data_IF_746089499852
#
_entry.id   IF_746089499852
#
_cell.length_a   1.000
_cell.length_b   1.000
_cell.length_c   1.000
_cell.angle_alpha   90.00
_cell.angle_beta   90.00
_cell.angle_gamma   90.00
#
_symmetry.space_group_name_H-M   'P 1'
#
loop_
_entity.id
_entity.type
_entity.pdbx_description
1 polymer ?
#
# COMPACT_ATOMS: atom_id res chain seq x y z
N UNK A 1 11.85 2.38 -15.48
CA UNK A 1 11.01 1.29 -15.71
C UNK A 1 10.66 0.49 -17.45
N UNK A 2 10.80 -0.41 -18.34
CA UNK A 2 10.48 -0.75 -19.14
C UNK A 2 9.37 -0.83 -19.72
N UNK A 3 9.03 -1.06 -21.36
CA UNK A 3 7.52 -1.05 -21.80
C UNK A 3 7.18 -2.67 -21.21
N UNK A 4 8.50 -3.71 -21.49
CA UNK A 4 7.40 -4.63 -20.87
C UNK A 4 7.35 -5.08 -19.42
N UNK A 5 7.63 -4.20 -18.40
CA UNK A 5 6.99 -4.08 -17.23
C UNK A 5 5.69 -3.55 -16.97
N UNK A 6 5.73 -2.64 -17.79
CA UNK A 6 3.93 -1.42 -17.59
C UNK A 6 3.48 -2.75 -18.22
N UNK A 7 3.27 -3.42 -19.39
CA UNK A 7 2.82 -4.70 -19.89
C UNK A 7 1.96 -5.47 -18.48
N UNK A 8 3.15 -6.14 -18.48
CA UNK A 8 2.98 -7.07 -16.79
C UNK A 8 2.31 -6.67 -15.79
N UNK A 9 2.62 -5.50 -15.33
CA UNK A 9 1.63 -4.92 -14.17
C UNK A 9 0.34 -4.24 -14.84
N UNK A 10 0.07 -4.05 -15.92
CA UNK A 10 -0.92 -3.70 -16.43
C UNK A 10 -2.10 -5.02 -16.61
N UNK A 11 -1.47 -6.03 -16.52
CA UNK A 11 -2.28 -7.27 -16.81
C UNK A 11 -2.10 -7.93 -15.49
N UNK A 12 -1.35 -7.55 -14.21
CA UNK A 12 -1.67 -7.74 -13.05
C UNK A 12 -2.96 -6.77 -12.65
N UNK A 13 -2.98 -5.87 -13.10
CA UNK A 13 -4.40 -4.96 -12.75
C UNK A 13 -5.47 -5.46 -13.27
N UNK A 14 -5.49 -6.28 -14.16
CA UNK A 14 -6.90 -7.18 -14.96
C UNK A 14 -7.45 -8.07 -13.99
N UNK A 15 -8.40 -7.97 -13.17
CA UNK A 15 -8.78 -8.17 -12.34
C UNK A 15 -8.43 -8.07 -10.65
N UNK A 16 -7.65 -7.52 -10.69
CA UNK A 16 -7.47 -6.93 -9.40
C UNK A 16 -8.76 -6.38 -8.41
N UNK A 17 -8.87 -6.99 -7.78
CA UNK A 17 -9.91 -6.28 -6.59
C UNK A 17 -9.23 -5.54 -5.75
N UNK A 18 -9.82 -4.12 -5.87
CA UNK A 18 -8.76 -2.90 -5.37
C UNK A 18 -9.36 -2.71 -3.42
N UNK A 19 -10.66 -3.41 -3.59
CA UNK A 19 -11.32 -3.66 -2.51
C UNK A 19 -11.10 -4.36 -1.41
N UNK A 20 -10.97 -5.69 -1.86
CA UNK A 20 -10.34 -6.98 -1.16
C UNK A 20 -9.00 -7.03 -1.16
N UNK A 21 -8.35 -6.75 -2.27
CA UNK A 21 -6.49 -7.43 -1.99
C UNK A 21 -6.19 -5.51 -1.86
N UNK A 22 -6.32 -4.79 -1.63
CA UNK A 22 -5.89 -3.02 -1.47
C UNK A 22 -5.86 -2.72 -0.05
N UNK A 23 -6.70 -3.20 0.94
CA UNK A 23 -6.80 -2.86 2.09
C UNK A 23 -5.79 -2.71 2.95
N UNK A 24 -6.05 -2.83 4.47
CA UNK A 24 -4.59 -2.39 5.23
C UNK A 24 -4.61 -4.20 5.91
N UNK A 25 -3.48 -4.52 5.89
CA UNK A 25 -2.68 -5.84 6.09
C UNK A 25 -1.63 -5.95 6.82
N UNK A 26 -1.20 -7.36 7.64
CA UNK A 26 0.07 -7.24 8.19
C UNK A 26 0.94 -8.10 6.95
N UNK A 27 0.25 -8.73 6.11
CA UNK A 27 1.16 -8.71 4.71
C UNK A 27 1.73 -7.64 3.74
N UNK A 28 1.01 -6.93 3.91
CA UNK A 28 1.09 -5.21 3.17
C UNK A 28 0.35 -5.56 2.19
N UNK A 29 0.06 -4.91 1.01
CA UNK A 29 -0.41 -4.78 -0.27
C UNK A 29 -0.27 -3.59 -0.67
N UNK A 30 0.46 -3.61 -2.19
CA UNK A 30 0.66 -3.03 -3.25
C UNK A 30 -0.21 -2.45 -4.27
N UNK A 31 -1.02 -1.30 -4.03
CA UNK A 31 -1.64 -1.08 -5.28
C UNK A 31 -0.97 0.08 -6.40
N UNK A 32 -1.47 0.34 -7.17
CA UNK A 32 -1.18 0.65 -8.40
C UNK A 32 -2.17 1.45 -9.67
N UNK A 33 -2.32 2.67 -10.15
CA UNK A 33 -3.01 3.19 -11.22
C UNK A 33 -2.92 2.05 -12.63
N UNK A 34 -3.58 2.16 -13.51
CA UNK A 34 -3.37 2.23 -14.75
C UNK A 34 -2.54 2.89 -15.67
N UNK A 35 -2.06 3.69 -15.51
CA UNK A 35 -1.47 4.95 -16.05
C UNK A 35 0.21 4.71 -15.49
N UNK A 36 0.46 4.09 -14.25
CA UNK A 36 1.52 3.65 -13.61
C UNK A 36 2.21 4.70 -13.04
N UNK A 37 1.24 5.97 -12.58
CA UNK A 37 1.70 7.09 -12.19
C UNK A 37 1.80 7.17 -10.56
N UNK A 38 1.07 6.58 -9.88
CA UNK A 38 1.06 6.52 -8.61
C UNK A 38 0.98 4.78 -7.61
N UNK A 39 1.97 4.97 -7.03
CA UNK A 39 2.10 3.15 -6.22
C UNK A 39 1.86 3.87 -4.88
N UNK A 40 0.83 3.14 -4.27
CA UNK A 40 0.51 3.17 -2.78
C UNK A 40 0.91 1.77 -2.01
N UNK A 41 1.15 1.76 -1.07
CA UNK A 41 1.90 0.71 -0.31
C UNK A 41 0.94 0.35 0.84
N UNK A 42 0.09 -0.47 1.99
CA UNK A 42 -1.18 -0.17 2.77
C UNK A 42 -0.21 -1.57 3.41
N UNK A 43 0.35 -1.16 4.78
CA UNK A 43 0.11 -2.51 5.96
C UNK A 43 0.21 -1.80 7.40
N UNK A 44 -0.44 -3.51 7.57
CA UNK A 44 -0.65 -2.98 9.30
C UNK A 44 0.37 -3.31 10.34
N UNK A 45 1.37 -2.77 11.11
CA UNK A 45 2.59 -3.41 11.98
C UNK A 45 2.52 -2.56 12.82
N UNK A 46 3.18 -3.81 14.22
CA UNK A 46 3.70 -3.48 15.47
C UNK A 46 5.33 -3.03 14.67
N UNK A 47 5.29 -1.53 15.13
CA UNK A 47 6.74 -1.23 15.60
C UNK A 47 7.68 -1.30 16.67
N UNK A 48 8.90 -2.03 16.92
CA UNK A 48 8.96 -1.11 18.22
C UNK A 48 10.08 -0.08 17.69
N UNK A 49 10.52 0.00 16.50
CA UNK A 49 11.02 1.36 16.01
C UNK A 49 10.07 2.45 15.48
N UNK A 50 10.77 3.86 15.11
CA UNK A 50 9.92 4.36 14.22
C UNK A 50 8.41 3.45 13.03
N UNK A 51 7.79 3.70 13.54
CA UNK A 51 6.84 3.08 11.94
C UNK A 51 6.47 3.64 10.90
N UNK A 52 7.18 4.83 10.46
CA UNK A 52 7.35 5.23 9.12
C UNK A 52 8.39 4.58 8.51
N UNK A 53 9.81 4.36 9.20
CA UNK A 53 10.65 3.69 8.35
C UNK A 53 10.54 2.26 8.28
N UNK A 54 10.00 1.79 9.18
CA UNK A 54 9.56 0.28 8.76
C UNK A 54 8.49 0.30 7.74
N UNK A 55 7.38 0.88 7.48
CA UNK A 55 6.51 1.01 6.44
C UNK A 55 7.28 1.25 5.40
N UNK A 56 8.00 2.20 4.77
CA UNK A 56 8.94 2.35 4.01
C UNK A 56 9.86 1.62 3.67
N UNK A 57 10.71 1.03 4.56
CA UNK A 57 11.19 -0.54 4.17
C UNK A 57 10.70 -1.86 3.56
N UNK A 58 9.46 -1.50 3.81
CA UNK A 58 8.26 -2.87 3.09
C UNK A 58 7.69 -2.29 1.94
N UNK A 59 7.44 -0.87 2.03
CA UNK A 59 7.15 -0.31 0.65
C UNK A 59 8.22 -1.10 -0.62
N UNK A 60 9.46 -0.18 -0.05
CA UNK A 60 10.80 0.01 -1.21
C UNK A 60 10.69 -1.66 -1.66
N UNK A 61 11.07 -2.54 -0.47
CA UNK A 61 10.66 -4.12 -1.24
C UNK A 61 9.97 -4.77 -1.79
N UNK A 62 8.29 -4.11 -1.46
CA UNK A 62 7.57 -4.86 -2.60
C UNK A 62 7.78 -3.76 -3.79
N UNK A 63 8.43 -2.63 -4.15
CA UNK A 63 8.51 -2.21 -5.61
C UNK A 63 9.99 -2.65 -5.81
N UNK A 64 11.17 -2.47 -5.43
CA UNK A 64 11.91 -3.77 -5.80
C UNK A 64 11.43 -4.65 -6.35
N UNK A 65 10.64 -5.64 -5.44
CA UNK A 65 10.61 -7.02 -6.10
C UNK A 65 9.38 -7.20 -7.48
N UNK A 66 9.14 -5.50 -7.97
CA UNK A 66 8.21 -5.58 -9.14
C UNK A 66 9.51 -4.98 -10.42
N UNK A 67 10.84 -4.60 -9.96
CA UNK A 67 11.64 -4.01 -10.44
C UNK A 67 11.72 -2.50 -10.99
N UNK A 68 10.66 -1.89 -10.68
CA UNK A 68 10.59 -0.29 -11.13
C UNK A 68 11.10 0.64 -10.62
N UNK A 69 11.23 1.58 -11.15
CA UNK A 69 12.11 2.62 -10.45
C UNK A 69 10.57 3.52 -10.06
N UNK A 70 11.08 4.22 -9.08
CA UNK A 70 10.65 5.06 -8.25
C UNK A 70 10.83 6.28 -7.21
N UNK A 71 10.16 7.41 -7.59
CA UNK A 71 11.00 8.78 -6.63
C UNK A 71 9.97 9.55 -5.79
N UNK A 72 10.70 9.57 -4.54
CA UNK A 72 9.83 10.78 -4.03
C UNK A 72 8.62 9.73 -2.57
N UNK A 73 8.76 8.58 -2.30
CA UNK A 73 8.49 7.94 -1.55
C UNK A 73 8.27 8.60 0.03
N UNK A 74 7.29 8.40 -0.01
CA UNK A 74 6.53 9.17 1.26
C UNK A 74 5.98 8.05 2.34
N UNK A 75 6.25 8.03 3.47
CA UNK A 75 5.09 7.63 4.56
C UNK A 75 3.88 8.34 5.06
N UNK A 76 3.15 7.57 5.50
CA UNK A 76 2.29 8.46 6.76
C UNK A 76 1.70 7.22 7.29
N UNK A 77 1.46 7.32 9.03
CA UNK A 77 1.40 6.68 9.93
C UNK A 77 0.00 6.82 10.51
N UNK A 78 -0.63 6.21 10.97
CA UNK A 78 -1.95 6.39 11.72
C UNK A 78 -1.62 4.92 12.58
N UNK A 79 -1.65 5.77 14.15
CA UNK A 79 -1.75 4.82 15.09
C UNK A 79 -3.22 4.51 15.76
N UNK A 80 -2.83 2.94 15.36
CA UNK A 80 -4.88 2.37 15.50
C UNK A 80 -5.16 2.65 17.17
N UNK A 81 -4.18 2.34 18.06
CA UNK A 81 -4.60 2.51 19.64
C UNK A 81 -5.05 3.85 19.85
N UNK A 82 -4.70 4.68 18.94
CA UNK A 82 -5.07 6.15 19.21
C UNK A 82 -6.21 6.51 18.83
N UNK A 83 -6.59 5.52 17.44
CA UNK A 83 -8.19 6.23 16.80
C UNK A 83 -9.12 6.11 17.53
N UNK A 84 -9.75 7.31 17.59
CA UNK A 84 -11.43 7.49 17.92
C UNK A 84 -12.46 6.65 17.23
N UNK A 85 -13.14 5.52 17.68
CA UNK A 85 -14.01 5.50 17.02
C UNK A 85 -15.12 5.61 16.97
N UNK A 86 -15.54 6.41 16.00
CA UNK A 86 -17.04 7.03 16.10
C UNK A 86 -17.97 5.69 15.76
N UNK A 87 -18.75 5.30 16.62
CA UNK A 87 -20.17 4.63 16.35
C UNK A 87 -21.56 5.38 16.37
N UNK A 88 -21.86 5.25 15.37
CA UNK A 88 -23.14 5.45 15.15
C UNK A 88 -24.54 5.39 15.85
N UNK A 89 -25.39 6.15 16.22
CA UNK A 89 -26.26 5.93 17.17
C UNK A 89 -27.15 4.67 16.46
N UNK A 90 -27.06 3.59 16.72
CA UNK A 90 -28.44 2.61 16.86
C UNK A 90 -30.05 3.79 16.22
N UNK A 91 -30.57 3.68 15.23
CA UNK A 91 -32.23 4.02 15.00
C UNK A 91 -32.85 2.89 15.80
N UNK A 92 -32.99 3.06 16.69
CA UNK A 92 -34.37 2.02 17.07
C UNK A 92 -35.92 2.02 16.90
#
# INVERSE_FOLDING_TARGET
MTDDQRAHLREQLKGFDFLRSGGFSEQGALTFDEKLDFFSYRVVLAAAEKPDDAGLRRATAALDALGVDYRGLRASVTDMDEMKINRPKRLG
#
